data_IF_081709471512
#
_entry.id   IF_081709471512
#
_cell.length_a   1.000
_cell.length_b   1.000
_cell.length_c   1.000
_cell.angle_alpha   90.00
_cell.angle_beta   90.00
_cell.angle_gamma   90.00
#
_symmetry.space_group_name_H-M   'P 1'
#
loop_
_entity.id
_entity.type
_entity.pdbx_description
1 polymer ?
#
# COMPACT_ATOMS: atom_id res chain seq x y z
N UNK A 1 6.96 4.85 26.71
CA UNK A 1 8.43 5.44 26.61
C UNK A 1 8.33 6.86 26.27
N UNK A 2 9.01 7.46 27.00
CA UNK A 2 9.31 9.26 27.36
C UNK A 2 9.26 10.17 26.09
N UNK A 3 9.43 9.65 25.08
CA UNK A 3 8.92 10.29 23.74
C UNK A 3 7.40 10.47 23.08
N UNK A 4 7.28 9.06 23.69
CA UNK A 4 5.41 8.90 22.98
C UNK A 4 4.77 10.13 24.03
N UNK A 5 4.96 10.22 25.32
CA UNK A 5 4.17 10.87 26.11
C UNK A 5 4.72 12.66 25.33
N UNK A 6 5.55 12.59 25.40
CA UNK A 6 6.10 14.05 25.09
C UNK A 6 5.06 14.55 23.30
N UNK A 7 4.87 13.09 22.33
CA UNK A 7 4.03 13.70 21.54
C UNK A 7 3.13 13.95 21.35
N UNK A 8 2.08 13.22 22.01
CA UNK A 8 0.59 12.81 22.48
C UNK A 8 0.14 14.62 22.48
N UNK A 9 1.37 14.75 24.17
CA UNK A 9 0.60 15.97 24.78
C UNK A 9 0.75 17.52 23.68
N UNK A 10 2.34 16.75 22.65
CA UNK A 10 2.10 18.31 21.58
C UNK A 10 0.97 18.17 20.42
N UNK A 11 0.81 17.19 20.37
CA UNK A 11 -0.50 16.90 19.32
C UNK A 11 -1.83 17.39 20.11
N UNK A 12 -2.26 17.66 21.43
CA UNK A 12 -2.74 17.80 22.01
C UNK A 12 -3.20 19.09 22.20
N UNK A 13 -2.16 20.20 22.09
CA UNK A 13 -1.41 20.99 22.31
C UNK A 13 -1.48 21.78 20.82
N UNK A 14 -1.05 21.25 19.96
CA UNK A 14 -1.65 21.71 18.10
C UNK A 14 -3.15 21.52 17.79
N UNK A 15 -3.86 20.84 18.27
CA UNK A 15 -5.44 19.79 17.96
C UNK A 15 -6.37 21.46 18.52
N UNK A 16 -5.77 21.71 19.90
CA UNK A 16 -6.26 23.03 20.77
C UNK A 16 -6.17 24.36 20.03
N UNK A 17 -4.69 24.28 19.48
CA UNK A 17 -4.58 25.69 18.58
C UNK A 17 -5.62 25.57 17.69
N UNK A 18 -6.12 24.72 17.03
CA UNK A 18 -6.67 24.20 15.99
C UNK A 18 -8.33 24.54 16.30
N UNK A 19 -8.52 24.78 17.51
CA UNK A 19 -10.06 24.64 18.01
C UNK A 19 -10.46 23.83 18.95
N UNK A 20 -9.87 22.64 18.81
CA UNK A 20 -10.45 21.46 19.63
C UNK A 20 -9.92 21.38 20.86
N UNK A 21 -11.29 21.92 21.52
CA UNK A 21 -11.41 21.43 23.71
C UNK A 21 -11.70 20.70 23.78
N UNK A 22 -11.50 20.53 25.45
CA UNK A 22 -11.68 19.13 25.91
C UNK A 22 -11.11 18.16 25.68
N UNK A 23 -9.79 17.98 25.06
CA UNK A 23 -9.56 16.51 24.30
C UNK A 23 -9.11 15.68 25.15
N UNK A 24 -9.37 14.22 25.29
CA UNK A 24 -8.76 13.07 25.99
C UNK A 24 -8.11 12.57 24.89
N UNK A 25 -6.83 12.39 24.63
CA UNK A 25 -6.42 11.29 23.86
C UNK A 25 -6.29 9.84 23.62
N UNK A 26 -6.86 9.17 23.35
CA UNK A 26 -6.90 7.84 22.82
C UNK A 26 -6.07 7.44 21.86
N UNK A 27 -5.07 6.62 22.19
CA UNK A 27 -3.84 5.88 21.33
C UNK A 27 -4.47 4.58 20.85
N UNK A 28 -4.75 4.25 19.46
CA UNK A 28 -4.83 3.81 18.80
C UNK A 28 -4.34 2.62 18.20
N UNK A 29 -3.00 3.07 17.67
CA UNK A 29 -2.23 2.37 17.50
C UNK A 29 -0.17 2.94 17.81
N UNK A 30 0.55 2.17 18.01
CA UNK A 30 1.75 2.75 18.13
C UNK A 30 2.89 1.63 17.33
N UNK A 31 3.33 1.83 16.39
CA UNK A 31 4.27 1.77 15.27
C UNK A 31 4.73 2.70 14.47
N UNK A 32 5.19 2.34 13.29
CA UNK A 32 6.00 3.07 12.37
C UNK A 32 5.23 4.06 11.93
N UNK A 33 3.66 4.54 12.72
CA UNK A 33 3.03 5.78 12.60
C UNK A 33 2.58 5.24 14.49
N UNK A 34 2.31 6.60 15.11
CA UNK A 34 1.40 7.12 16.07
C UNK A 34 0.35 7.32 15.52
N UNK A 35 -0.53 6.65 15.94
CA UNK A 35 -2.18 6.85 15.83
C UNK A 35 -2.80 7.38 17.00
N UNK A 36 -4.22 8.38 17.29
CA UNK A 36 -4.27 9.13 17.98
C UNK A 36 -6.05 9.40 18.29
N UNK A 37 -7.09 8.98 18.65
CA UNK A 37 -8.15 8.96 18.78
C UNK A 37 -8.45 10.73 19.31
N UNK A 38 -8.74 11.62 18.75
CA UNK A 38 -8.84 13.03 19.94
C UNK A 38 -10.59 13.21 20.45
N UNK A 39 -10.56 12.13 21.30
CA UNK A 39 -12.38 12.08 21.82
C UNK A 39 -12.50 13.27 22.68
N UNK A 40 -13.35 14.30 22.37
CA UNK A 40 -14.62 13.76 22.15
C UNK A 40 -14.94 14.12 20.40
N UNK A 41 -14.15 15.14 19.85
CA UNK A 41 -14.29 14.61 18.37
C UNK A 41 -13.51 13.79 17.78
N UNK A 42 -14.62 13.62 16.70
CA UNK A 42 -14.62 12.50 15.52
C UNK A 42 -13.10 13.04 14.55
N UNK A 43 -11.63 13.05 15.40
CA UNK A 43 -10.77 12.98 14.52
C UNK A 43 -9.83 11.98 15.19
N UNK A 44 -8.82 11.66 13.54
CA UNK A 44 -7.96 11.27 14.42
C UNK A 44 -6.44 11.79 13.72
N UNK A 45 -5.49 11.75 14.29
CA UNK A 45 -4.52 12.42 14.17
C UNK A 45 -3.44 10.61 13.81
N UNK A 46 -3.05 11.18 12.72
CA UNK A 46 -1.69 9.91 12.52
C UNK A 46 -0.51 10.76 12.15
N UNK A 47 0.70 10.03 13.26
CA UNK A 47 1.63 11.30 13.08
C UNK A 47 2.85 9.93 11.96
N UNK A 48 3.78 10.48 11.59
CA UNK A 48 5.01 9.38 10.58
C UNK A 48 5.91 9.26 11.33
N UNK A 49 6.02 9.14 12.56
CA UNK A 49 7.13 8.75 13.28
C UNK A 49 8.66 8.20 12.63
N UNK A 50 8.62 7.18 12.14
CA UNK A 50 9.23 6.93 11.62
C UNK A 50 9.85 7.30 10.03
N UNK A 51 9.02 7.64 9.35
CA UNK A 51 9.18 8.25 7.94
C UNK A 51 9.72 9.66 8.35
N UNK A 52 9.27 10.71 8.94
CA UNK A 52 10.04 11.96 9.63
C UNK A 52 11.00 11.72 10.38
N UNK A 53 11.52 10.43 11.08
CA UNK A 53 13.06 10.45 11.68
C UNK A 53 14.04 10.30 10.30
N UNK A 54 13.72 9.80 9.63
CA UNK A 54 14.65 9.21 8.49
C UNK A 54 14.62 10.62 6.94
N UNK A 55 13.32 11.12 7.22
CA UNK A 55 13.92 12.06 6.04
C UNK A 55 12.41 13.02 5.68
N UNK A 56 12.27 14.38 6.59
CA UNK A 56 11.23 15.02 7.41
C UNK A 56 10.64 15.77 5.68
N UNK A 57 11.58 16.33 5.01
CA UNK A 57 11.06 16.80 4.34
C UNK A 57 10.58 15.62 2.99
N UNK A 58 11.12 14.61 2.74
CA UNK A 58 9.80 13.50 2.15
C UNK A 58 9.06 13.11 2.67
N UNK A 59 8.77 13.36 4.50
CA UNK A 59 7.51 12.40 4.88
C UNK A 59 6.32 13.67 4.87
N UNK A 60 6.86 14.99 4.63
CA UNK A 60 5.74 15.65 4.12
C UNK A 60 5.39 15.68 2.63
N UNK A 61 6.22 15.35 1.88
CA UNK A 61 5.61 15.11 0.47
C UNK A 61 4.76 14.22 0.16
N UNK A 62 5.10 13.36 1.36
CA UNK A 62 4.46 11.51 1.19
C UNK A 62 3.06 12.32 1.32
N UNK A 63 3.11 12.46 2.85
CA UNK A 63 1.38 13.04 3.89
C UNK A 63 0.75 13.80 3.03
N UNK A 64 1.51 14.57 2.16
CA UNK A 64 0.67 16.07 1.65
C UNK A 64 0.11 15.80 0.39
N UNK A 65 0.85 14.16 -0.54
CA UNK A 65 -0.17 13.69 -1.74
C UNK A 65 -1.07 12.33 -1.36
N UNK A 66 -0.45 12.15 0.15
CA UNK A 66 -1.58 11.15 0.30
C UNK A 66 -2.98 11.53 1.04
N UNK A 67 -2.98 12.81 1.08
CA UNK A 67 -4.42 13.90 1.63
C UNK A 67 -4.72 14.53 0.50
N UNK A 68 -4.22 14.54 -0.77
CA UNK A 68 -4.46 15.22 -1.82
C UNK A 68 -5.04 13.83 -2.79
N UNK A 69 -4.78 13.12 -2.18
CA UNK A 69 -5.34 11.56 -3.89
C UNK A 69 -6.77 11.13 -2.55
N UNK A 70 -6.95 11.36 -1.23
CA UNK A 70 -7.93 11.66 -0.59
C UNK A 70 -8.59 12.10 -0.86
N UNK A 71 -8.90 13.06 -0.84
CA UNK A 71 -9.83 14.20 -1.68
C UNK A 71 -10.15 13.54 -2.83
N UNK A 72 -9.29 13.76 -3.79
CA UNK A 72 -9.57 13.46 -4.97
C UNK A 72 -10.35 12.06 -5.18
N UNK A 73 -10.23 10.78 -4.51
CA UNK A 73 -10.71 9.98 -4.82
C UNK A 73 -12.07 10.05 -4.03
N UNK A 74 -12.25 10.80 -2.76
CA UNK A 74 -13.92 11.02 -2.45
C UNK A 74 -14.47 11.69 -2.99
N UNK A 75 -13.82 12.83 -4.18
CA UNK A 75 -14.87 13.74 -5.04
C UNK A 75 -15.06 12.93 -5.58
N UNK A 76 -14.48 11.84 -6.55
CA UNK A 76 -15.11 10.86 -7.54
C UNK A 76 -16.34 9.76 -6.72
N UNK A 77 -16.39 9.64 -5.62
CA UNK A 77 -17.50 8.56 -4.75
C UNK A 77 -16.91 7.56 -4.35
N UNK A 78 -15.33 7.21 -4.43
CA UNK A 78 -14.15 6.24 -3.96
C UNK A 78 -15.07 6.05 -2.53
N UNK A 79 -15.50 5.17 -1.96
CA UNK A 79 -15.37 4.81 -0.54
C UNK A 79 -13.34 4.84 0.26
N UNK A 80 -13.51 6.10 0.98
CA UNK A 80 -12.05 6.45 1.48
C UNK A 80 -11.92 7.08 2.46
N UNK A 81 -11.18 6.23 3.55
CA UNK A 81 -10.79 7.11 4.80
C UNK A 81 -10.61 9.08 4.50
N UNK A 82 -11.72 9.77 5.19
CA UNK A 82 -12.01 10.71 5.05
C UNK A 82 -10.71 11.95 5.84
N UNK A 83 -10.08 13.00 5.14
CA UNK A 83 -9.24 13.66 5.68
C UNK A 83 -10.09 14.33 6.71
N UNK A 84 -9.82 15.22 7.52
CA UNK A 84 -10.50 16.17 8.69
C UNK A 84 -11.41 17.17 8.04
N UNK A 85 -12.63 17.12 7.89
CA UNK A 85 -13.61 18.26 7.74
C UNK A 85 -13.08 19.23 8.49
N UNK A 86 -13.55 19.32 9.87
CA UNK A 86 -13.64 20.13 10.87
C UNK A 86 -12.47 21.17 11.01
N UNK A 87 -11.31 20.85 10.75
CA UNK A 87 -9.97 21.36 10.87
C UNK A 87 -9.31 21.36 9.63
N UNK A 88 -8.13 21.88 9.41
CA UNK A 88 -7.22 21.62 8.59
C UNK A 88 -6.22 20.57 8.60
N UNK A 89 -6.31 19.38 7.33
CA UNK A 89 -6.43 18.03 7.76
C UNK A 89 -4.45 18.02 7.57
N UNK A 90 -4.21 19.08 7.59
CA UNK A 90 -2.64 19.55 7.29
C UNK A 90 -1.79 18.87 5.81
N UNK A 91 -0.35 18.75 6.20
CA UNK A 91 0.66 17.93 7.28
C UNK A 91 0.78 19.08 8.01
N UNK A 92 0.91 19.00 9.27
CA UNK A 92 1.01 19.57 10.39
C UNK A 92 2.68 19.23 10.71
N UNK A 93 3.57 19.97 11.36
CA UNK A 93 4.56 19.83 12.54
C UNK A 93 4.64 19.76 13.44
N UNK A 94 4.75 18.58 14.33
CA UNK A 94 4.31 18.32 15.43
C UNK A 94 5.85 17.96 16.22
N UNK A 95 6.53 18.66 16.40
CA UNK A 95 8.17 18.13 17.51
C UNK A 95 9.00 17.63 16.91
N UNK A 96 9.07 18.14 15.11
CA UNK A 96 9.78 17.53 13.84
C UNK A 96 8.71 15.90 13.32
N UNK A 97 7.99 15.72 13.82
CA UNK A 97 7.24 14.55 13.82
C UNK A 97 6.11 15.75 12.51
N UNK A 98 5.87 15.01 11.37
CA UNK A 98 4.62 15.34 10.51
C UNK A 98 3.42 14.25 10.92
N UNK A 99 2.35 15.21 11.16
CA UNK A 99 1.01 14.68 11.59
C UNK A 99 -0.34 15.04 10.39
N UNK A 100 -1.07 14.40 10.37
CA UNK A 100 -2.09 14.50 9.20
C UNK A 100 -3.08 14.17 10.34
N UNK A 101 -4.22 14.82 10.18
CA UNK A 101 -5.67 14.47 10.76
C UNK A 101 -6.83 14.19 9.74
N UNK A 102 -7.58 13.02 10.18
CA UNK A 102 -8.56 12.03 9.57
C UNK A 102 -9.86 12.36 10.26
N UNK A 103 -10.84 12.23 9.60
CA UNK A 103 -12.12 11.61 10.31
C UNK A 103 -12.01 10.49 10.87
N UNK A 104 -12.44 10.19 12.26
CA UNK A 104 -12.63 8.50 13.31
C UNK A 104 -13.40 7.92 12.25
N UNK A 105 -13.19 6.68 12.13
CA UNK A 105 -13.67 5.68 11.85
C UNK A 105 -14.15 4.48 12.92
N UNK A 106 -15.51 4.72 13.23
CA UNK A 106 -15.72 3.28 14.53
C UNK A 106 -15.62 2.28 14.28
N UNK A 107 -15.04 1.21 15.42
CA UNK A 107 -14.79 -0.07 14.64
C UNK A 107 -15.55 -0.35 14.30
N UNK A 108 -16.06 -1.35 13.37
CA UNK A 108 -17.22 -1.85 12.67
C UNK A 108 -16.75 -3.62 12.11
N UNK A 109 -17.78 -4.63 12.76
CA UNK A 109 -17.42 -6.10 11.83
C UNK A 109 -18.39 -6.27 10.38
N UNK A 110 -17.83 -6.21 9.77
CA UNK A 110 -18.72 -6.47 8.55
C UNK A 110 -18.12 -7.77 8.19
N UNK A 111 -19.00 -8.35 7.09
CA UNK A 111 -18.14 -9.84 6.40
C UNK A 111 -17.59 -9.41 4.90
N UNK A 112 -15.93 -10.09 4.58
CA UNK A 112 -14.94 -9.90 3.97
C UNK A 112 -16.30 -10.35 2.87
N UNK A 113 -15.52 -9.28 1.54
CA UNK A 113 -16.06 -9.22 0.17
C UNK A 113 -15.91 -10.54 -0.52
N UNK A 114 -16.89 -11.15 -1.00
CA UNK A 114 -16.91 -11.92 -1.76
C UNK A 114 -15.63 -11.84 -3.05
N UNK A 115 -15.31 -12.70 -4.21
CA UNK A 115 -13.74 -12.93 -5.13
C UNK A 115 -14.79 -11.37 -5.99
N UNK A 116 -15.95 -11.88 -6.24
CA UNK A 116 -16.55 -10.80 -7.23
C UNK A 116 -16.44 -9.37 -6.63
N UNK A 117 -16.78 -8.60 -5.30
CA UNK A 117 -16.53 -7.69 -5.08
C UNK A 117 -15.41 -7.26 -4.67
N UNK A 118 -14.56 -8.04 -4.56
CA UNK A 118 -12.89 -7.78 -4.15
C UNK A 118 -12.29 -7.07 -5.43
N UNK A 119 -12.58 -7.69 -6.65
CA UNK A 119 -12.60 -7.07 -7.95
C UNK A 119 -13.30 -5.67 -8.66
N UNK A 120 -14.51 -5.94 -8.00
CA UNK A 120 -15.17 -4.14 -8.46
C UNK A 120 -14.49 -3.32 -7.91
N UNK A 121 -14.18 -3.27 -6.17
CA UNK A 121 -13.63 -2.99 -5.05
C UNK A 121 -11.98 -2.06 -5.63
N UNK A 122 -11.84 -3.03 -6.04
CA UNK A 122 -10.24 -2.56 -6.68
C UNK A 122 -10.28 -1.64 -7.96
N UNK A 123 -11.44 -2.01 -8.93
CA UNK A 123 -11.39 -1.70 -10.54
C UNK A 123 -11.71 -0.13 -10.23
N UNK A 124 -12.88 -0.25 -9.45
CA UNK A 124 -13.59 1.14 -9.29
C UNK A 124 -12.62 2.45 -8.80
N UNK A 125 -11.76 1.36 -7.42
CA UNK A 125 -10.54 2.83 -6.95
C UNK A 125 -9.03 2.97 -7.91
N UNK A 126 -9.06 1.70 -8.78
CA UNK A 126 -7.89 1.93 -10.30
C UNK A 126 -8.63 3.12 -11.08
N UNK A 127 -9.67 3.06 -11.21
CA UNK A 127 -10.20 3.63 -12.07
C UNK A 127 -10.30 5.52 -12.00
N UNK A 128 -11.01 5.49 -10.60
CA UNK A 128 -10.63 6.57 -10.07
C UNK A 128 -9.33 7.05 -9.81
N UNK A 129 -8.42 6.56 -9.52
CA UNK A 129 -6.63 7.08 -9.57
C UNK A 129 -6.18 7.57 -11.01
N UNK A 130 -6.72 6.81 -12.24
CA UNK A 130 -6.04 7.64 -13.40
C UNK A 130 -6.87 8.82 -13.87
N UNK A 131 -7.67 9.54 -12.87
CA UNK A 131 -7.99 10.53 -12.91
C UNK A 131 -7.71 12.11 -12.03
N UNK A 132 -6.66 11.33 -11.09
CA UNK A 132 -5.94 11.86 -10.58
C UNK A 132 -4.57 13.02 -11.00
N UNK A 133 -5.20 14.51 -11.05
CA UNK A 133 -4.47 15.13 -11.73
C UNK A 133 -2.90 15.75 -11.42
N UNK A 134 -2.32 15.87 -10.02
CA UNK A 134 -1.21 16.15 -9.58
C UNK A 134 -0.27 14.54 -10.01
N UNK A 135 0.75 14.97 -10.25
CA UNK A 135 2.30 14.27 -10.55
C UNK A 135 2.46 13.35 -9.17
N UNK A 136 2.70 11.88 -9.59
CA UNK A 136 2.77 11.26 -8.82
C UNK A 136 4.48 10.49 -9.24
N UNK A 137 4.68 9.62 -8.28
CA UNK A 137 6.30 8.95 -8.18
C UNK A 137 6.22 8.32 -9.09
N UNK A 138 6.99 7.77 -10.33
CA UNK A 138 7.31 6.42 -11.24
C UNK A 138 7.91 5.73 -10.16
N UNK A 139 7.18 4.35 -10.85
CA UNK A 139 7.69 3.21 -10.03
C UNK A 139 8.09 2.84 -8.42
N UNK A 140 7.25 3.91 -7.78
CA UNK A 140 7.69 4.52 -6.43
C UNK A 140 7.80 3.04 -5.29
N UNK A 141 6.98 2.36 -5.17
CA UNK A 141 6.87 0.68 -4.31
C UNK A 141 8.12 -0.26 -5.21
N UNK A 142 8.17 -0.22 -6.33
CA UNK A 142 9.39 -0.64 -7.41
C UNK A 142 10.66 -0.19 -6.76
N UNK A 143 10.92 0.81 -6.97
CA UNK A 143 12.43 1.37 -6.43
C UNK A 143 12.66 0.86 -4.76
N UNK A 144 12.35 0.31 -3.88
CA UNK A 144 11.90 -0.06 -2.69
C UNK A 144 12.35 -1.44 -2.79
N UNK A 145 12.11 -2.16 -3.78
CA UNK A 145 11.93 -3.22 -4.30
C UNK A 145 13.94 -3.35 -5.49
N UNK A 146 13.66 -2.29 -5.75
CA UNK A 146 15.35 -1.99 -6.75
C UNK A 146 16.70 -2.78 -5.43
N UNK A 147 16.18 -1.75 -4.25
CA UNK A 147 17.16 -1.28 -3.30
C UNK A 147 17.61 -2.48 -2.50
N UNK A 148 16.51 -3.30 -2.19
CA UNK A 148 16.26 -4.77 -1.76
C UNK A 148 17.25 -5.93 -2.66
N UNK A 149 16.57 -5.84 -3.59
CA UNK A 149 17.77 -6.54 -4.86
C UNK A 149 18.72 -6.26 -4.96
N UNK A 150 19.61 -4.96 -4.91
CA UNK A 150 20.86 -4.91 -4.87
C UNK A 150 21.45 -5.36 -3.67
N UNK A 151 20.85 -5.42 -2.14
CA UNK A 151 21.36 -5.63 -1.09
C UNK A 151 21.25 -7.37 -1.19
N UNK A 152 20.48 -7.91 -2.54
CA UNK A 152 20.73 -9.73 -2.08
C UNK A 152 21.28 -10.03 -3.45
N UNK A 153 21.94 -9.24 -3.41
CA UNK A 153 22.63 -9.78 -5.45
C UNK A 153 23.19 -10.46 -4.88
N UNK A 154 24.78 -10.74 -3.80
CA UNK A 154 25.40 -11.26 -3.50
C UNK A 154 25.31 -12.62 -2.64
N UNK A 155 24.00 -12.90 -2.38
CA UNK A 155 23.57 -14.21 -1.41
C UNK A 155 23.86 -15.50 -1.90
N UNK A 156 23.99 -16.11 -1.48
CA UNK A 156 24.36 -17.70 -1.90
C UNK A 156 23.24 -18.35 -2.37
N UNK A 157 22.14 -18.57 -1.86
CA UNK A 157 21.26 -19.15 -2.23
C UNK A 157 20.24 -19.11 -3.15
N UNK A 158 20.44 -20.05 -4.26
CA UNK A 158 20.06 -20.08 -5.73
C UNK A 158 18.80 -19.55 -6.00
N UNK A 159 17.85 -19.78 -5.15
CA UNK A 159 16.42 -19.46 -5.44
C UNK A 159 16.17 -17.76 -5.37
N UNK A 160 17.31 -17.38 -4.80
CA UNK A 160 17.08 -15.79 -4.80
C UNK A 160 17.99 -15.26 -5.58
N UNK A 161 18.72 -15.91 -6.44
CA UNK A 161 19.81 -15.68 -7.76
C UNK A 161 18.77 -15.87 -8.95
N UNK A 162 17.44 -16.54 -8.94
CA UNK A 162 16.79 -16.91 -9.92
C UNK A 162 16.16 -15.81 -9.94
N UNK A 163 15.04 -15.56 -8.72
CA UNK A 163 14.37 -14.56 -8.85
C UNK A 163 15.06 -13.02 -8.87
N UNK A 164 15.76 -12.58 -8.45
CA UNK A 164 16.95 -11.62 -8.86
C UNK A 164 17.08 -11.22 -10.56
N UNK A 165 17.19 -12.64 -11.12
CA UNK A 165 17.42 -12.78 -13.11
C UNK A 165 16.25 -12.34 -13.51
N UNK A 166 15.09 -12.76 -12.90
CA UNK A 166 13.64 -12.34 -13.24
C UNK A 166 13.04 -11.11 -12.81
N UNK A 167 13.39 -10.38 -12.43
CA UNK A 167 13.84 -8.84 -11.14
C UNK A 167 14.53 -8.31 -12.20
N UNK A 168 15.58 -8.72 -13.05
CA UNK A 168 16.04 -7.73 -13.36
C UNK A 168 15.39 -7.45 -14.94
N UNK A 169 14.79 -8.36 -15.69
CA UNK A 169 14.06 -8.69 -16.92
C UNK A 169 12.42 -7.57 -16.77
N UNK A 170 12.26 -7.92 -15.61
CA UNK A 170 10.80 -7.12 -15.37
C UNK A 170 11.18 -5.08 -14.93
N UNK A 171 12.79 -5.45 -14.11
CA UNK A 171 12.92 -3.79 -13.89
C UNK A 171 13.04 -3.37 -15.47
N UNK A 172 13.61 -3.79 -16.34
CA UNK A 172 14.21 -3.22 -17.80
C UNK A 172 12.69 -3.12 -18.74
N UNK A 173 12.25 -4.09 -18.65
CA UNK A 173 10.73 -3.85 -19.31
C UNK A 173 9.89 -2.58 -18.64
N UNK A 174 9.65 -2.15 -17.50
CA UNK A 174 9.30 -1.05 -17.06
C UNK A 174 10.10 0.19 -17.11
N UNK A 175 10.91 0.15 -17.14
CA UNK A 175 11.63 1.55 -17.54
C UNK A 175 11.88 1.50 -18.92
N UNK A 176 11.66 0.75 -19.93
CA UNK A 176 11.46 0.71 -21.49
C UNK A 176 10.04 1.48 -21.80
N UNK A 177 9.12 0.39 -20.83
CA UNK A 177 7.75 0.98 -21.12
C UNK A 177 6.81 1.78 -20.27
N UNK A 178 7.61 2.87 -19.71
CA UNK A 178 7.29 3.95 -18.71
C UNK A 178 5.69 4.79 -19.13
N UNK A 179 5.51 4.53 -20.60
CA UNK A 179 4.29 4.91 -21.14
C UNK A 179 2.50 4.22 -21.06
N UNK A 180 3.00 3.57 -20.21
CA UNK A 180 2.04 2.16 -20.08
C UNK A 180 1.79 2.21 -18.80
N UNK A 181 2.57 3.03 -17.33
CA UNK A 181 2.34 3.06 -16.19
C UNK A 181 1.05 3.92 -16.11
N UNK A 182 0.32 3.42 -14.64
CA UNK A 182 -0.91 4.35 -14.85
C UNK A 182 -1.19 4.51 -12.88
N UNK A 183 -1.33 5.44 -12.55
CA UNK A 183 -1.62 5.85 -11.18
C UNK A 183 -2.84 4.97 -10.84
N UNK A 184 -1.84 3.98 -9.48
CA UNK A 184 -2.43 3.26 -8.75
C UNK A 184 -2.39 3.67 -7.11
N UNK A 185 -2.88 2.75 -6.03
CA UNK A 185 -2.87 2.85 -4.86
C UNK A 185 -1.37 2.63 -4.34
N UNK A 186 -0.87 1.52 -4.99
CA UNK A 186 0.50 0.92 -5.03
C UNK A 186 0.97 -0.27 -3.91
N UNK A 187 0.01 -0.59 -2.77
CA UNK A 187 0.01 -1.34 -1.87
C UNK A 187 -1.55 -1.18 -1.62
N UNK A 188 -2.76 -1.54 -2.58
CA UNK A 188 -4.04 -1.97 -2.57
C UNK A 188 -3.84 -3.96 -2.02
N UNK A 189 -3.89 -3.87 -0.55
CA UNK A 189 -4.56 -5.43 -0.08
C UNK A 189 -5.74 -5.16 1.19
N UNK A 190 -6.31 -6.15 1.36
CA UNK A 190 -7.06 -5.76 2.43
C UNK A 190 -6.77 -5.59 3.59
N UNK A 191 -5.47 -5.35 4.17
CA UNK A 191 -5.74 -4.72 5.80
C UNK A 191 -5.18 -3.26 4.94
N UNK A 192 -5.53 -2.49 3.83
CA UNK A 192 -5.69 -1.46 3.82
C UNK A 192 -6.87 -0.95 3.30
N UNK A 193 -8.03 -2.04 3.54
CA UNK A 193 -9.46 -1.45 3.34
C UNK A 193 -10.12 -1.64 5.10
N UNK A 194 -10.25 -0.54 5.69
CA UNK A 194 -10.79 -0.09 6.54
C UNK A 194 -12.42 -0.46 6.98
N UNK A 195 -12.95 -1.48 7.63
CA UNK A 195 -14.39 -1.52 7.71
C UNK A 195 -15.06 -0.74 8.55
N UNK A 196 -16.18 -0.13 8.01
CA UNK A 196 -16.72 1.05 8.32
C UNK A 196 -18.19 0.54 8.52
N UNK A 197 -18.90 1.29 9.20
CA UNK A 197 -20.85 1.51 9.33
C UNK A 197 -21.10 1.91 7.77
N UNK A 198 -20.42 2.52 6.65
CA UNK A 198 -20.40 2.16 5.16
C UNK A 198 -20.36 1.53 4.50
N UNK A 199 -19.42 0.28 4.86
CA UNK A 199 -18.63 -0.54 4.55
C UNK A 199 -17.36 -0.66 4.12
N UNK A 200 -16.70 -1.55 3.07
CA UNK A 200 -15.16 -1.05 3.19
C UNK A 200 -14.75 0.23 2.68
N UNK A 201 -13.67 0.95 3.52
CA UNK A 201 -13.03 2.11 2.81
C UNK A 201 -11.80 2.15 2.56
N UNK A 202 -10.97 2.31 1.73
CA UNK A 202 -9.43 2.67 1.59
C UNK A 202 -8.86 3.85 2.35
N UNK A 203 -7.54 3.33 2.71
CA UNK A 203 -7.06 3.93 3.47
C UNK A 203 -5.13 3.76 3.22
N UNK A 204 -4.86 4.54 3.60
CA UNK A 204 -3.28 4.38 3.36
C UNK A 204 -2.31 4.45 2.22
N UNK A 205 -2.76 5.76 1.38
CA UNK A 205 -2.21 5.90 0.24
C UNK A 205 -0.96 6.54 0.15
N UNK A 206 -0.05 6.09 1.02
CA UNK A 206 1.23 6.93 0.86
C UNK A 206 2.31 6.19 -0.26
N UNK A 207 1.93 5.17 -0.42
CA UNK A 207 2.76 4.68 -1.64
C UNK A 207 1.90 4.61 -3.02
N UNK A 208 1.03 5.40 -3.44
CA UNK A 208 0.84 6.22 -4.19
C UNK A 208 1.66 6.56 -5.72
N UNK A 209 1.25 5.71 -6.60
CA UNK A 209 2.82 5.80 -7.78
C UNK A 209 2.02 5.52 -9.21
N UNK A 210 2.99 5.78 -10.01
CA UNK A 210 2.47 4.92 -11.15
C UNK A 210 3.38 4.02 -11.65
N UNK A 211 2.76 3.11 -11.50
CA UNK A 211 2.69 1.47 -11.72
C UNK A 211 2.48 0.41 -13.16
N UNK A 212 2.90 -0.29 -13.53
CA UNK A 212 2.23 -0.90 -14.23
C UNK A 212 0.83 -1.28 -14.53
N UNK A 213 -0.10 -1.57 -15.58
CA UNK A 213 -1.72 -1.57 -15.43
C UNK A 213 -1.60 -3.06 -14.45
N UNK A 214 -3.18 -2.91 -13.99
CA UNK A 214 -3.39 -4.03 -13.26
C UNK A 214 -2.60 -4.26 -11.79
N UNK A 215 -1.32 -3.34 -11.22
CA UNK A 215 -0.64 -3.23 -9.97
C UNK A 215 -1.26 -3.16 -8.99
N UNK A 216 -2.78 -2.78 -8.83
CA UNK A 216 -3.65 -2.80 -7.75
C UNK A 216 -4.39 -4.42 -7.37
N UNK A 217 -4.79 -4.60 -8.30
CA UNK A 217 -5.52 -5.77 -8.57
C UNK A 217 -4.38 -7.13 -8.23
N UNK A 218 -2.75 -6.89 -9.10
CA UNK A 218 -2.17 -7.55 -8.35
C UNK A 218 -1.85 -7.54 -6.81
N UNK A 219 -1.53 -6.69 -6.08
CA UNK A 219 -1.30 -6.23 -4.71
C UNK A 219 -2.77 -6.60 -3.89
N UNK A 220 -3.33 -6.93 -4.33
CA UNK A 220 -4.58 -7.54 -3.35
C UNK A 220 -4.24 -9.16 -3.62
N UNK A 221 -4.40 -9.42 -4.33
CA UNK A 221 -3.96 -10.86 -4.57
C UNK A 221 -3.09 -12.09 -4.44
N UNK A 222 -1.95 -10.67 -4.92
CA UNK A 222 -0.64 -11.59 -4.91
C UNK A 222 -0.25 -12.58 -3.98
N UNK A 223 -0.27 -12.02 -2.27
CA UNK A 223 0.46 -13.07 -1.59
C UNK A 223 -0.60 -14.38 -0.97
N UNK A 224 -1.95 -13.85 -1.41
CA UNK A 224 -3.35 -14.90 -1.19
C UNK A 224 -2.82 -15.93 -2.33
N UNK A 225 -2.46 -15.60 -3.59
CA UNK A 225 -2.36 -16.21 -4.73
C UNK A 225 -1.19 -17.26 -4.58
N UNK A 226 -0.03 -16.39 -4.66
CA UNK A 226 1.13 -17.10 -3.89
C UNK A 226 1.00 -18.56 -2.97
N UNK A 227 0.18 -18.38 -1.70
CA UNK A 227 0.30 -19.40 -0.78
C UNK A 227 -0.90 -20.06 -0.91
N UNK A 228 -1.99 -20.00 -1.86
CA UNK A 228 -3.07 -20.09 -2.01
C UNK A 228 -3.35 -21.17 -3.54
N UNK A 229 -1.93 -20.74 -4.53
CA UNK A 229 -2.03 -21.39 -5.56
C UNK A 229 -3.19 -20.80 -6.54
N UNK A 230 -3.13 -21.20 -7.55
CA UNK A 230 -4.31 -20.79 -9.05
C UNK A 230 -5.50 -21.37 -8.44
N UNK A 231 -6.17 -21.90 -7.30
CA UNK A 231 -7.14 -22.11 -6.68
C UNK A 231 -8.06 -21.28 -5.93
N UNK A 232 -6.59 -19.96 -5.50
CA UNK A 232 -6.85 -18.95 -4.49
C UNK A 232 -8.25 -18.56 -5.13
N UNK A 233 -9.43 -18.09 -4.20
CA UNK A 233 -10.86 -17.93 -4.47
C UNK A 233 -10.63 -16.47 -5.58
N UNK A 234 -10.13 -15.61 -5.49
CA UNK A 234 -10.05 -14.02 -5.91
C UNK A 234 -9.17 -13.89 -7.17
N UNK A 235 -8.15 -14.89 -7.13
CA UNK A 235 -7.20 -14.79 -8.02
C UNK A 235 -7.54 -16.05 -9.52
N UNK A 236 -8.19 -17.13 -8.96
CA UNK A 236 -9.38 -17.75 -9.78
C UNK A 236 -10.12 -16.59 -10.41
N UNK A 237 -11.12 -15.86 -10.12
CA UNK A 237 -12.03 -15.12 -10.37
C UNK A 237 -11.58 -14.15 -11.22
N UNK A 238 -10.54 -13.90 -11.21
CA UNK A 238 -9.79 -13.08 -12.09
C UNK A 238 -9.22 -13.60 -13.12
N UNK A 239 -8.53 -15.05 -13.42
CA UNK A 239 -8.60 -15.58 -14.53
C UNK A 239 -9.50 -15.89 -15.46
N UNK A 240 -10.69 -16.42 -14.63
CA UNK A 240 -11.69 -17.10 -15.20
C UNK A 240 -12.62 -15.55 -16.06
N UNK A 241 -12.49 -14.60 -15.41
CA UNK A 241 -13.24 -13.34 -15.95
C UNK A 241 -12.40 -12.29 -16.86
N UNK A 242 -11.58 -12.94 -17.28
CA UNK A 242 -10.69 -11.44 -18.49
C UNK A 242 -11.63 -10.63 -19.70
N UNK A 243 -11.12 -9.53 -19.43
CA UNK A 243 -11.76 -8.56 -20.18
C UNK A 243 -11.57 -8.56 -21.48
N UNK A 244 -10.38 -9.37 -21.68
CA UNK A 244 -9.38 -9.70 -23.19
C UNK A 244 -8.20 -10.61 -22.82
N UNK A 245 -7.82 -10.91 -23.81
CA UNK A 245 -6.62 -11.90 -23.74
C UNK A 245 -5.12 -11.22 -23.46
N UNK A 246 -5.41 -9.63 -24.10
CA UNK A 246 -3.89 -8.79 -23.85
C UNK A 246 -4.02 -8.45 -22.47
N UNK A 247 -5.73 -7.87 -21.97
CA UNK A 247 -5.50 -7.43 -20.35
C UNK A 247 -5.20 -8.86 -19.08
N UNK A 248 -5.35 -10.05 -19.42
CA UNK A 248 -4.48 -11.34 -18.93
C UNK A 248 -3.17 -11.35 -18.65
N UNK A 249 -2.46 -11.31 -20.20
CA UNK A 249 -1.04 -10.89 -20.49
C UNK A 249 -0.40 -9.60 -19.29
N UNK A 250 -1.24 -8.46 -19.38
CA UNK A 250 -0.91 -7.38 -18.72
C UNK A 250 -0.99 -7.76 -16.77
N UNK A 251 -2.10 -8.27 -16.76
CA UNK A 251 -2.34 -8.83 -15.22
C UNK A 251 -1.57 -9.61 -14.73
N UNK A 252 -0.69 -10.52 -16.08
CA UNK A 252 -0.08 -11.69 -15.14
C UNK A 252 1.47 -11.18 -15.41
N UNK A 253 1.79 -9.71 -16.33
CA UNK A 253 3.12 -9.11 -15.42
C UNK A 253 3.14 -8.27 -14.15
N UNK A 254 1.88 -7.47 -14.17
CA UNK A 254 1.76 -7.15 -12.68
C UNK A 254 2.09 -7.69 -11.75
N UNK A 255 0.84 -9.12 -11.33
CA UNK A 255 1.09 -9.92 -10.27
C UNK A 255 2.94 -10.70 -10.74
N UNK A 256 3.40 -10.70 -11.81
CA UNK A 256 4.60 -11.89 -11.33
C UNK A 256 5.33 -10.40 -11.17
N UNK A 257 5.71 -8.97 -11.62
CA UNK A 257 6.37 -7.93 -10.84
C UNK A 257 5.84 -8.09 -9.34
N UNK A 258 4.47 -7.83 -9.00
CA UNK A 258 4.35 -7.74 -7.58
C UNK A 258 4.77 -9.53 -6.65
N UNK A 259 4.86 -9.90 -6.81
CA UNK A 259 5.32 -11.36 -6.06
C UNK A 259 7.00 -11.02 -5.83
N UNK A 260 7.87 -10.81 -7.13
CA UNK A 260 9.23 -10.62 -6.93
C UNK A 260 9.21 -9.01 -6.00
N UNK A 261 8.13 -8.16 -5.93
CA UNK A 261 9.04 -7.22 -4.85
C UNK A 261 8.45 -7.39 -3.97
N UNK A 262 7.23 -8.22 -3.49
CA UNK A 262 6.58 -8.59 -2.07
C UNK A 262 8.08 -9.93 -1.33
N UNK A 263 8.75 -10.97 -2.08
CA UNK A 263 9.23 -11.84 -2.03
C UNK A 263 10.65 -11.07 -1.97
N UNK A 264 11.44 -10.22 -2.36
CA UNK A 264 12.90 -9.88 -2.27
C UNK A 264 12.87 -8.84 -0.93
N UNK A 265 11.79 -7.84 -1.53
CA UNK A 265 11.48 -6.89 -0.15
C UNK A 265 11.32 -7.29 0.92
N UNK A 266 10.50 -8.32 1.89
CA UNK A 266 10.28 -8.96 2.78
C UNK A 266 11.38 -9.97 3.37
N UNK A 267 12.30 -10.33 2.49
CA UNK A 267 13.42 -11.53 2.83
C UNK A 267 14.50 -10.76 3.01
N UNK A 268 14.45 -9.60 2.19
CA UNK A 268 15.88 -8.49 2.60
C UNK A 268 15.30 -7.84 4.43
N UNK A 269 14.46 -7.59 4.47
CA UNK A 269 13.88 -6.54 5.58
C UNK A 269 13.96 -8.05 6.65
N UNK A 270 13.14 -9.25 6.81
CA UNK A 270 13.91 -10.16 7.56
C UNK A 270 15.41 -10.54 7.30
N UNK A 271 15.97 -10.34 6.80
CA UNK A 271 17.29 -10.62 6.90
C UNK A 271 18.05 -9.49 7.85
N UNK A 272 17.67 -8.35 7.64
CA UNK A 272 17.96 -7.03 8.29
C UNK A 272 17.42 -7.14 9.65
N UNK A 273 16.39 -7.90 10.21
CA UNK A 273 16.12 -8.33 11.49
C UNK A 273 15.00 -7.85 11.95
N UNK A 274 14.08 -7.11 11.26
CA UNK A 274 12.96 -5.94 11.05
C UNK A 274 11.59 -6.76 10.92
N UNK A 275 11.67 -7.83 9.80
CA UNK A 275 10.18 -8.48 9.61
C UNK A 275 10.26 -10.12 9.79
N UNK A 276 9.02 -10.79 9.51
CA UNK A 276 8.63 -12.25 9.63
C UNK A 276 9.65 -13.17 8.73
N UNK A 277 10.66 -13.58 9.52
CA UNK A 277 11.74 -14.61 8.45
C UNK A 277 10.78 -15.66 7.98
N UNK A 278 9.73 -16.62 8.99
CA UNK A 278 9.12 -17.51 8.70
C UNK A 278 8.70 -17.28 7.19
N UNK A 279 7.76 -16.04 7.41
CA UNK A 279 6.49 -15.53 6.40
C UNK A 279 7.27 -15.52 4.81
N UNK A 280 8.69 -14.45 4.91
CA UNK A 280 9.40 -14.22 4.60
C UNK A 280 10.07 -15.40 3.39
N UNK A 281 10.67 -16.32 4.04
CA UNK A 281 11.51 -18.00 3.53
C UNK A 281 10.17 -18.84 2.98
N UNK A 282 9.22 -18.62 3.49
CA UNK A 282 7.62 -19.09 3.15
C UNK A 282 7.42 -18.83 1.87
N UNK A 283 7.80 -17.16 1.09
CA UNK A 283 7.81 -16.75 0.03
C UNK A 283 8.63 -17.01 -1.02
N UNK A 284 9.81 -17.28 -0.66
CA UNK A 284 11.06 -18.00 -1.43
C UNK A 284 10.88 -18.87 -1.91
N UNK A 285 10.41 -19.95 -1.21
CA UNK A 285 9.87 -21.39 -1.34
C UNK A 285 8.77 -21.39 -2.39
N UNK A 286 8.23 -21.20 -2.40
CA UNK A 286 6.63 -20.81 -3.64
C UNK A 286 6.98 -20.57 -4.68
N UNK A 287 8.14 -18.51 -4.98
CA UNK A 287 8.02 -18.13 -5.79
C UNK A 287 8.37 -18.60 -7.30
N UNK A 288 9.10 -18.84 -7.41
CA UNK A 288 9.84 -19.76 -8.64
C UNK A 288 8.62 -20.91 -9.10
N UNK A 289 7.79 -21.61 -8.48
CA UNK A 289 7.10 -22.42 -8.62
C UNK A 289 5.74 -21.61 -9.44
N UNK A 290 5.48 -20.41 -8.33
CA UNK A 290 4.33 -20.04 -8.68
C UNK A 290 3.98 -19.11 -10.01
N UNK A 291 5.34 -18.69 -10.08
CA UNK A 291 5.85 -17.70 -11.28
C UNK A 291 5.60 -18.55 -12.50
N UNK A 292 6.25 -19.76 -12.53
CA UNK A 292 5.68 -20.44 -13.76
C UNK A 292 4.43 -21.16 -13.99
N UNK A 293 3.20 -20.82 -13.11
CA UNK A 293 2.39 -21.08 -13.02
C UNK A 293 1.63 -19.74 -13.82
N UNK A 294 1.64 -18.46 -13.62
CA UNK A 294 1.32 -16.96 -13.55
C UNK A 294 1.97 -17.18 -15.72
N UNK A 295 3.18 -18.01 -15.40
CA UNK A 295 3.43 -17.36 -17.27
C UNK A 295 2.09 -18.98 -18.39
N UNK A 296 2.02 -19.96 -17.65
CA UNK A 296 1.30 -20.61 -18.11
C UNK A 296 -0.45 -20.26 -18.45
N UNK A 297 -0.25 -19.68 -17.29
CA UNK A 297 -2.06 -18.99 -16.98
C UNK A 297 -2.03 -18.15 -17.99
N UNK A 298 -1.37 -16.95 -18.15
CA UNK A 298 -1.37 -15.82 -18.48
C UNK A 298 -0.72 -15.48 -19.60
N UNK A 299 0.16 -16.10 -20.10
CA UNK A 299 1.58 -15.98 -21.26
C UNK A 299 1.69 -15.29 -21.08
N UNK A 300 2.44 -14.61 -19.80
CA UNK A 300 3.13 -13.24 -19.88
C UNK A 300 4.62 -12.90 -20.55
N UNK A 301 5.00 -14.17 -20.72
CA UNK A 301 6.36 -14.50 -21.28
C UNK A 301 6.24 -15.14 -22.73
N UNK A 302 5.00 -15.16 -23.52
CA UNK A 302 5.41 -15.70 -24.92
C UNK A 302 5.15 -14.67 -25.96
#
# INVERSE_FOLDING_TARGET
MPQNDKLINQVVLSAGKAGLTAITPIVLNVGGNLIIHLYPHPIVARLATVLSEGNSEHAYKILNRELLVARHLQSQGIPVLRPADLVDAGPHDVDGTWMTLWNYVPPTQIESPSPGETVELVNRLSIAMKAFPNELPVLGVWERACQSAVRLRNHSDQRIKALLNVFQQVDEQMRDETRLLEPCHGDAHMRNLLPSPEGWIWTDFEDVSLMPAYWDLASFVGNLALFGGIQEPTFRYILEHPASGANLKAFGFAITARILMSTLGNLDFALAGHGDLEFATGQLERAENFLRQIDRATGAYR
#
